data_IF_975235271808
#
_entry.id   IF_975235271808
#
_cell.length_a   1.000
_cell.length_b   1.000
_cell.length_c   1.000
_cell.angle_alpha   90.00
_cell.angle_beta   90.00
_cell.angle_gamma   90.00
#
_symmetry.space_group_name_H-M   'P 1'
#
loop_
_entity.id
_entity.type
_entity.pdbx_description
1 polymer ?
#
# COMPACT_ATOMS: atom_id res chain seq x y z
N UNK A 1 10.52 -22.42 -3.83
CA UNK A 1 11.11 -23.46 -3.25
C UNK A 1 10.56 -25.10 -3.81
N UNK A 2 11.92 -25.75 -3.63
CA UNK A 2 11.71 -27.57 -4.57
C UNK A 2 10.41 -27.92 -3.80
N UNK A 3 10.01 -28.64 -4.28
CA UNK A 3 8.75 -29.80 -4.07
C UNK A 3 8.99 -30.90 -3.16
N UNK A 4 10.39 -31.31 -2.45
CA UNK A 4 10.89 -31.91 -1.55
C UNK A 4 11.46 -31.06 0.07
N UNK A 5 10.76 -29.43 -0.38
CA UNK A 5 11.21 -28.65 0.60
C UNK A 5 12.48 -28.39 1.08
N UNK A 6 13.65 -29.06 0.38
CA UNK A 6 15.18 -28.51 0.64
C UNK A 6 15.90 -27.79 -0.91
N UNK A 7 15.43 -26.71 -0.26
CA UNK A 7 15.55 -25.62 -1.26
C UNK A 7 15.24 -25.02 -1.77
N UNK A 8 14.85 -24.04 -2.87
CA UNK A 8 14.51 -23.19 -3.84
C UNK A 8 15.51 -23.37 -5.29
N UNK A 9 14.40 -23.06 -6.42
CA UNK A 9 14.84 -22.77 -7.34
C UNK A 9 14.96 -21.36 -7.66
N UNK A 10 16.09 -21.21 -8.74
CA UNK A 10 16.15 -19.53 -9.05
C UNK A 10 16.21 -19.33 -10.32
N UNK A 11 15.64 -18.53 -11.19
CA UNK A 11 15.43 -18.40 -12.45
C UNK A 11 15.67 -17.20 -12.38
N UNK A 12 16.39 -16.49 -13.79
CA UNK A 12 16.83 -15.61 -14.32
C UNK A 12 15.73 -15.15 -15.24
N UNK A 13 14.64 -14.04 -15.01
CA UNK A 13 13.82 -12.81 -15.61
C UNK A 13 14.14 -12.17 -16.21
N UNK A 14 15.11 -11.47 -16.17
CA UNK A 14 15.88 -10.00 -16.87
C UNK A 14 17.41 -10.48 -17.32
N UNK A 15 17.69 -9.51 -17.92
CA UNK A 15 19.07 -9.76 -18.39
C UNK A 15 20.54 -9.83 -17.22
N UNK A 16 20.02 -8.44 -16.31
CA UNK A 16 20.40 -8.22 -14.97
C UNK A 16 19.88 -9.20 -14.04
N UNK A 17 19.44 -10.37 -13.93
CA UNK A 17 19.11 -11.23 -13.17
C UNK A 17 20.15 -12.21 -13.89
N UNK A 18 20.47 -12.67 -15.03
CA UNK A 18 21.13 -13.42 -15.21
C UNK A 18 22.84 -13.16 -15.63
N UNK A 19 23.08 -11.85 -15.36
CA UNK A 19 24.38 -11.11 -14.82
C UNK A 19 24.73 -11.23 -13.09
N UNK A 20 23.89 -11.26 -12.17
CA UNK A 20 23.50 -12.05 -10.83
C UNK A 20 23.77 -13.21 -11.13
N UNK A 21 22.96 -13.95 -11.40
CA UNK A 21 23.14 -15.36 -11.54
C UNK A 21 24.75 -15.86 -11.98
N UNK A 22 25.01 -15.37 -12.71
CA UNK A 22 26.47 -15.66 -13.40
C UNK A 22 27.77 -15.62 -11.75
N UNK A 23 27.30 -14.60 -11.66
CA UNK A 23 28.02 -13.80 -10.25
C UNK A 23 28.17 -14.65 -9.20
N UNK A 24 27.16 -15.63 -9.07
CA UNK A 24 26.55 -15.87 -7.64
C UNK A 24 26.87 -17.82 -8.01
N UNK A 25 27.54 -17.89 -9.01
CA UNK A 25 27.38 -19.50 -9.82
C UNK A 25 28.16 -20.30 -8.91
N UNK A 26 28.83 -20.21 -8.45
CA UNK A 26 29.72 -20.69 -7.47
C UNK A 26 28.85 -21.80 -5.67
N UNK A 27 27.51 -20.56 -5.86
CA UNK A 27 26.15 -21.17 -4.91
C UNK A 27 25.35 -21.83 -5.53
N UNK A 28 25.68 -22.02 -6.65
CA UNK A 28 24.37 -22.44 -7.54
C UNK A 28 24.47 -23.67 -8.01
N UNK A 29 23.81 -25.16 -7.90
CA UNK A 29 23.97 -26.44 -8.20
C UNK A 29 22.82 -26.80 -9.52
N UNK A 30 23.06 -27.35 -10.49
CA UNK A 30 22.25 -27.92 -11.18
C UNK A 30 21.22 -29.14 -10.61
N UNK A 31 20.14 -28.70 -10.52
CA UNK A 31 19.09 -29.51 -10.05
C UNK A 31 17.97 -29.60 -10.70
N UNK A 32 17.65 -31.55 -11.24
CA UNK A 32 16.26 -31.88 -11.82
C UNK A 32 15.24 -31.92 -10.74
N UNK A 33 15.38 -31.19 -9.65
CA UNK A 33 13.87 -31.39 -8.09
C UNK A 33 13.31 -29.96 -8.79
N UNK A 34 11.79 -30.82 -8.90
CA UNK A 34 10.65 -29.32 -9.43
C UNK A 34 10.73 -28.71 -8.51
N UNK A 35 10.67 -27.47 -8.54
CA UNK A 35 9.79 -26.56 -8.15
C UNK A 35 8.14 -26.73 -7.53
N UNK A 36 8.01 -26.49 -6.12
CA UNK A 36 6.93 -26.16 -6.06
C UNK A 36 6.28 -25.60 -6.70
N UNK A 37 4.84 -25.98 -6.74
CA UNK A 37 3.50 -25.44 -7.92
C UNK A 37 3.48 -24.19 -7.58
N UNK A 38 3.43 -22.88 -7.96
CA UNK A 38 3.33 -21.50 -8.06
C UNK A 38 1.60 -21.81 -7.42
N UNK A 39 1.42 -21.04 -5.94
CA UNK A 39 0.29 -21.14 -5.61
C UNK A 39 -1.03 -20.86 -6.28
N UNK A 40 -1.84 -21.56 -7.14
CA UNK A 40 -2.73 -20.76 -7.66
C UNK A 40 -3.54 -19.76 -6.35
N UNK A 41 -3.75 -18.38 -6.68
CA UNK A 41 -4.09 -17.27 -5.44
C UNK A 41 -5.38 -16.82 -6.77
N UNK A 42 -6.73 -17.30 -6.39
CA UNK A 42 -7.57 -16.67 -6.46
C UNK A 42 -8.10 -15.16 -6.50
N UNK A 43 -8.01 -14.41 -7.80
CA UNK A 43 -8.30 -13.02 -7.24
C UNK A 43 -9.44 -12.75 -6.17
N UNK A 44 -9.20 -11.41 -5.59
CA UNK A 44 -10.33 -11.70 -4.13
C UNK A 44 -11.58 -10.50 -4.72
N UNK A 45 -10.71 -9.21 -5.79
CA UNK A 45 -11.54 -8.14 -5.95
C UNK A 45 -11.20 -8.03 -7.64
N UNK A 46 -11.91 -7.12 -8.30
CA UNK A 46 -11.80 -7.20 -9.64
C UNK A 46 -10.99 -5.10 -9.70
N UNK A 47 -9.84 -5.62 -10.38
CA UNK A 47 -9.16 -4.33 -9.88
C UNK A 47 -9.88 -2.82 -11.31
N UNK A 48 -9.91 -3.60 -11.93
CA UNK A 48 -10.45 -2.33 -13.34
C UNK A 48 -11.57 -1.94 -13.30
N UNK A 49 -13.12 -2.52 -12.46
CA UNK A 49 -13.66 -2.03 -11.50
C UNK A 49 -13.64 -1.37 -10.72
N UNK A 50 -12.89 -1.95 -9.93
CA UNK A 50 -12.24 -0.88 -8.75
C UNK A 50 -11.47 0.89 -8.97
N UNK A 51 -10.33 0.72 -10.00
CA UNK A 51 -10.00 1.76 -10.98
C UNK A 51 -11.22 2.61 -11.76
N UNK A 52 -11.98 2.23 -12.18
CA UNK A 52 -12.97 2.59 -13.04
C UNK A 52 -13.89 3.13 -11.91
N UNK A 53 -14.66 2.80 -10.84
CA UNK A 53 -15.33 3.82 -9.83
C UNK A 53 -14.59 4.88 -8.96
N UNK A 54 -13.50 4.61 -8.73
CA UNK A 54 -12.30 5.44 -8.01
C UNK A 54 -12.02 6.65 -9.33
N UNK A 55 -12.17 6.31 -10.39
CA UNK A 55 -12.17 7.20 -11.17
C UNK A 55 -13.03 8.16 -11.34
N UNK A 56 -14.71 7.90 -11.61
CA UNK A 56 -15.65 8.64 -11.34
C UNK A 56 -15.68 9.76 -10.06
N UNK A 57 -16.43 10.78 -10.57
CA UNK A 57 -15.67 12.09 -9.75
C UNK A 57 -17.10 11.61 -8.46
N UNK A 58 -18.20 11.20 -9.03
CA UNK A 58 -19.73 11.12 -8.04
C UNK A 58 -19.48 10.24 -7.43
N UNK A 59 -18.77 9.11 -7.15
CA UNK A 59 -18.22 8.37 -6.05
C UNK A 59 -16.96 9.19 -5.11
N UNK A 60 -16.92 10.06 -5.30
CA UNK A 60 -15.75 11.10 -4.14
C UNK A 60 -15.86 11.40 -2.73
N UNK A 61 -17.81 11.62 -2.73
CA UNK A 61 -18.25 11.89 -1.61
C UNK A 61 -19.29 10.75 -1.16
N UNK A 62 -19.14 9.31 -1.99
CA UNK A 62 -19.82 8.22 -1.70
C UNK A 62 -20.07 7.82 -0.36
N UNK A 63 -21.33 7.23 0.24
CA UNK A 63 -21.30 6.94 1.38
C UNK A 63 -20.77 5.80 2.14
N UNK A 64 -20.31 5.18 0.95
CA UNK A 64 -19.25 4.09 1.11
C UNK A 64 -17.86 4.32 2.07
N UNK A 65 -17.54 5.50 1.38
CA UNK A 65 -16.12 5.74 2.85
C UNK A 65 -16.55 5.87 4.48
N UNK A 66 -17.74 6.29 4.64
CA UNK A 66 -18.73 7.03 5.68
C UNK A 66 -18.13 5.06 6.45
N UNK A 67 -18.67 4.28 6.00
CA UNK A 67 -19.55 2.80 5.90
C UNK A 67 -18.37 1.77 6.49
N UNK A 68 -17.40 1.93 5.70
CA UNK A 68 -16.58 0.85 5.54
C UNK A 68 -15.52 1.65 6.62
N UNK A 69 -15.17 3.05 7.20
CA UNK A 69 -14.51 3.71 7.69
C UNK A 69 -14.54 3.82 9.11
N UNK A 70 -16.23 3.46 9.64
CA UNK A 70 -16.59 3.98 10.44
C UNK A 70 -15.84 3.32 12.15
N UNK A 71 -15.32 1.94 11.81
CA UNK A 71 -14.29 1.27 12.73
C UNK A 71 -12.77 2.30 13.25
N UNK A 72 -12.14 2.92 12.26
CA UNK A 72 -10.88 3.39 11.67
C UNK A 72 -10.75 4.37 12.98
N UNK A 73 -10.19 4.28 13.92
CA UNK A 73 -9.40 4.90 15.05
C UNK A 73 -8.44 5.50 14.75
N UNK A 74 -7.61 5.46 13.44
CA UNK A 74 -7.14 6.40 13.23
C UNK A 74 -5.23 6.29 13.73
N UNK A 75 -5.12 4.91 13.71
CA UNK A 75 -3.60 4.75 14.52
C UNK A 75 -2.77 4.99 13.92
N UNK A 76 -2.97 5.12 12.34
CA UNK A 76 -1.37 5.32 10.94
C UNK A 76 -0.98 4.16 11.35
N UNK A 77 -1.08 3.08 11.99
CA UNK A 77 -0.30 1.27 11.92
C UNK A 77 -0.05 1.12 10.59
N UNK A 78 -1.56 1.20 9.77
CA UNK A 78 -1.38 0.75 8.28
C UNK A 78 -0.27 1.63 7.61
N UNK A 79 -0.21 2.69 7.63
CA UNK A 79 0.68 3.44 7.20
C UNK A 79 2.56 3.18 7.06
N UNK A 80 2.71 2.88 8.57
CA UNK A 80 3.80 2.55 9.22
C UNK A 80 4.15 1.36 8.46
N UNK A 81 3.49 0.62 8.27
CA UNK A 81 3.84 -0.94 7.97
C UNK A 81 4.25 -1.19 6.48
N UNK A 82 3.35 -0.35 5.50
CA UNK A 82 3.24 -0.67 4.38
C UNK A 82 4.76 -0.04 3.21
N UNK A 83 5.50 -0.89 2.86
CA UNK A 83 6.48 -0.71 2.30
C UNK A 83 6.70 0.68 1.11
N UNK A 84 4.93 0.63 0.80
CA UNK A 84 4.78 1.56 -0.59
C UNK A 84 4.31 3.39 0.16
N UNK A 85 4.24 3.22 1.40
CA UNK A 85 3.98 4.50 1.61
C UNK A 85 5.11 5.45 1.95
N UNK A 86 4.84 6.63 1.84
CA UNK A 86 6.03 7.51 2.22
C UNK A 86 6.20 9.12 2.12
N UNK A 87 5.18 8.81 2.69
CA UNK A 87 4.51 10.51 3.63
C UNK A 87 5.55 10.73 4.53
N UNK A 88 6.14 11.98 4.77
CA UNK A 88 6.80 12.25 5.67
C UNK A 88 6.33 13.74 6.14
N UNK A 89 6.92 13.74 7.28
CA UNK A 89 7.11 15.49 7.88
C UNK A 89 8.71 16.11 7.66
N UNK A 90 8.78 17.24 8.20
CA UNK A 90 9.71 18.38 7.79
C UNK A 90 9.18 19.15 9.58
N UNK A 91 10.65 19.09 10.15
CA UNK A 91 10.23 19.71 11.74
C UNK A 91 12.11 20.49 11.59
N UNK A 92 11.50 21.96 12.22
CA UNK A 92 12.60 22.79 12.36
C UNK A 92 12.87 22.27 14.20
N UNK A 93 14.20 21.56 14.71
CA UNK A 93 14.50 21.49 16.07
C UNK A 93 14.98 22.40 16.48
N UNK A 94 15.68 23.27 17.47
CA UNK A 94 16.80 23.88 18.04
C UNK A 94 16.15 25.20 18.96
N UNK A 95 17.14 25.61 18.97
CA UNK A 95 17.05 26.69 20.20
C UNK A 95 17.15 28.34 19.16
N UNK A 96 17.39 29.27 20.32
CA UNK A 96 17.63 30.87 19.74
C UNK A 96 19.30 30.46 19.09
N UNK A 97 20.24 30.37 19.10
CA UNK A 97 21.37 30.28 18.55
C UNK A 97 21.70 29.19 17.54
N UNK A 98 20.91 27.71 17.38
CA UNK A 98 21.24 26.45 16.73
C UNK A 98 19.88 26.09 16.67
N UNK A 99 20.00 25.14 14.91
CA UNK A 99 18.84 24.32 14.85
C UNK A 99 18.71 23.44 13.77
N UNK A 100 18.57 22.41 13.79
CA UNK A 100 18.55 21.34 12.60
C UNK A 100 17.11 20.84 11.91
N UNK A 101 16.70 20.97 10.74
CA UNK A 101 15.97 20.44 9.95
C UNK A 101 15.84 18.99 9.69
N UNK A 102 14.76 18.53 10.33
CA UNK A 102 14.82 16.98 10.43
C UNK A 102 13.79 16.05 9.55
N UNK A 103 13.75 14.90 8.92
CA UNK A 103 12.72 14.82 7.71
C UNK A 103 12.31 13.11 8.73
N UNK A 104 11.18 13.42 9.11
CA UNK A 104 10.14 12.41 10.35
C UNK A 104 9.26 11.50 9.18
N UNK A 105 9.29 10.07 9.59
CA UNK A 105 8.54 9.69 8.84
C UNK A 105 6.74 9.78 9.45
N UNK A 106 5.51 10.06 8.20
CA UNK A 106 4.28 10.71 8.88
C UNK A 106 3.73 10.13 8.14
N UNK A 107 2.06 10.12 8.34
CA UNK A 107 1.22 9.56 7.72
C UNK A 107 0.08 10.47 6.82
N UNK A 108 -0.39 10.60 5.71
CA UNK A 108 -1.42 11.29 5.18
C UNK A 108 -2.96 10.81 5.92
N UNK A 109 -2.73 10.17 6.96
CA UNK A 109 -4.08 9.64 7.55
C UNK A 109 -4.22 10.44 9.01
N UNK A 110 -3.22 11.39 9.54
CA UNK A 110 -3.28 12.56 10.67
C UNK A 110 -3.59 13.39 10.35
N UNK A 111 -4.05 13.76 11.13
CA UNK A 111 -5.12 15.17 11.49
C UNK A 111 -4.20 16.46 10.84
N UNK A 112 -2.74 16.45 11.03
CA UNK A 112 -2.44 17.64 11.57
C UNK A 112 -1.61 17.53 9.81
N UNK A 113 -1.34 16.41 9.07
CA UNK A 113 -0.78 16.48 7.27
C UNK A 113 -1.40 17.20 6.90
N UNK A 114 -2.88 17.20 7.24
CA UNK A 114 -3.44 18.14 5.93
C UNK A 114 -4.20 19.20 6.82
N UNK A 115 -3.70 20.14 8.39
CA UNK A 115 -3.93 20.96 8.96
C UNK A 115 -3.56 22.16 7.89
N UNK A 116 -4.64 23.23 7.90
CA UNK A 116 -4.16 24.44 7.12
C UNK A 116 -3.65 25.49 8.11
N UNK A 117 -2.78 26.43 7.94
CA UNK A 117 -1.99 27.32 8.72
C UNK A 117 -3.86 28.08 9.37
N UNK A 118 -4.47 28.21 8.58
CA UNK A 118 -5.72 28.44 8.78
C UNK A 118 -7.08 27.96 9.53
N UNK A 119 -6.47 27.00 10.18
CA UNK A 119 -7.01 26.32 10.90
C UNK A 119 -8.22 24.76 10.28
N UNK A 120 -8.15 25.43 8.93
CA UNK A 120 -8.79 24.39 7.90
C UNK A 120 -8.22 23.18 7.67
N UNK A 121 -9.09 21.70 7.84
CA UNK A 121 -8.89 20.90 7.47
C UNK A 121 -9.69 20.04 6.52
N UNK A 122 -8.95 19.98 5.14
CA UNK A 122 -9.90 19.32 4.06
C UNK A 122 -10.34 17.67 4.65
N UNK A 123 -9.50 17.38 4.99
CA UNK A 123 -9.67 15.68 5.62
C UNK A 123 -9.47 15.89 7.24
N UNK A 124 -10.92 16.34 7.36
CA UNK A 124 -11.20 16.59 8.85
C UNK A 124 -11.37 14.88 9.48
N UNK A 125 -12.57 14.12 8.56
CA UNK A 125 -12.74 12.86 8.64
C UNK A 125 -12.57 11.38 8.92
N UNK A 126 -12.46 10.48 9.36
CA UNK A 126 -11.53 9.12 9.03
C UNK A 126 -11.96 8.88 7.63
N UNK A 127 -13.40 8.80 7.36
CA UNK A 127 -13.68 8.55 6.01
C UNK A 127 -12.98 9.08 4.96
N UNK A 128 -12.26 10.60 4.77
CA UNK A 128 -12.19 11.37 3.73
C UNK A 128 -10.86 11.27 3.93
N UNK A 129 -9.49 10.45 4.86
CA UNK A 129 -8.35 10.11 5.25
C UNK A 129 -8.06 8.39 4.67
N UNK A 130 -9.49 7.66 5.38
CA UNK A 130 -9.70 6.18 4.54
C UNK A 130 -9.32 6.54 2.71
N UNK A 131 -9.90 7.33 2.59
CA UNK A 131 -10.72 7.34 0.78
C UNK A 131 -9.20 7.90 0.40
N UNK A 132 -8.46 9.17 1.07
CA UNK A 132 -6.96 9.44 0.91
C UNK A 132 -6.19 8.17 0.14
N UNK A 133 -6.52 7.13 1.40
CA UNK A 133 -5.46 6.45 1.16
C UNK A 133 -5.83 4.98 0.24
N UNK A 134 -6.57 4.93 -0.22
CA UNK A 134 -7.53 4.14 -0.82
C UNK A 134 -7.10 4.72 -2.72
N UNK A 135 -7.71 5.99 -2.98
CA UNK A 135 -7.19 6.92 -3.93
C UNK A 135 -5.91 7.03 -4.12
N UNK A 136 -4.99 7.55 -3.33
CA UNK A 136 -3.56 7.82 -3.62
C UNK A 136 -3.09 6.64 -4.12
N UNK A 137 -3.32 5.28 -3.80
CA UNK A 137 -2.79 3.33 -4.24
C UNK A 137 -2.76 3.02 -5.75
N UNK A 138 -4.68 3.59 -5.88
CA UNK A 138 -5.73 2.69 -6.91
C UNK A 138 -6.13 3.74 -7.93
N UNK A 139 -5.90 5.33 -7.77
CA UNK A 139 -6.51 6.16 -8.66
C UNK A 139 -4.65 7.03 -8.62
N UNK A 140 -4.83 8.18 -8.03
CA UNK A 140 -3.65 9.08 -8.04
C UNK A 140 -2.23 8.54 -8.48
N UNK A 141 -1.46 7.77 -7.83
CA UNK A 141 0.06 6.95 -8.10
C UNK A 141 -0.52 6.07 -9.04
N UNK A 142 -1.74 5.76 -9.41
CA UNK A 142 -1.50 5.12 -11.25
C UNK A 142 -1.42 5.58 -12.30
N UNK A 143 -2.35 6.85 -12.01
CA UNK A 143 -2.58 8.02 -12.83
C UNK A 143 -1.54 8.59 -13.17
N UNK A 144 -0.17 9.29 -12.56
CA UNK A 144 1.08 9.50 -12.43
C UNK A 144 2.03 8.61 -12.92
N UNK A 145 2.35 6.91 -12.88
CA UNK A 145 3.12 6.12 -12.93
C UNK A 145 2.84 4.94 -13.23
N UNK A 146 1.74 4.76 -13.79
CA UNK A 146 1.21 3.66 -14.49
C UNK A 146 0.99 1.83 -13.90
N UNK A 147 1.17 2.22 -12.68
CA UNK A 147 1.12 1.20 -11.44
C UNK A 147 0.59 1.89 -9.96
N UNK A 148 0.24 0.61 -9.71
CA UNK A 148 -1.24 0.59 -8.35
C UNK A 148 0.31 0.96 -7.29
N UNK A 149 0.12 1.74 -6.15
CA UNK A 149 0.98 1.59 -5.14
C UNK A 149 0.47 0.86 -3.90
N UNK A 150 -0.01 -0.65 -4.17
CA UNK A 150 0.14 -1.66 -3.08
C UNK A 150 0.31 -2.97 -4.17
N UNK A 151 1.05 -3.80 -3.28
CA UNK A 151 1.87 -5.24 -2.91
C UNK A 151 1.08 -6.46 -3.02
N UNK A 152 -0.29 -6.11 -2.49
CA UNK A 152 -0.74 -7.08 -2.05
C UNK A 152 -1.02 -7.62 -0.55
N UNK A 153 0.63 -7.47 -0.29
CA UNK A 153 1.64 -8.09 1.07
C UNK A 153 0.84 -8.60 2.55
N UNK A 154 -0.27 -7.64 2.83
CA UNK A 154 -1.44 -7.95 3.41
C UNK A 154 -0.85 -7.31 5.28
N UNK A 155 0.44 -6.96 4.98
CA UNK A 155 0.62 -6.12 6.88
C UNK A 155 0.02 -5.40 7.28
N UNK A 156 -0.72 -4.18 6.69
CA UNK A 156 -1.66 -3.70 6.96
C UNK A 156 -3.12 -3.87 7.41
N UNK A 157 -3.52 -4.93 6.81
CA UNK A 157 -4.70 -5.63 7.17
C UNK A 157 -4.13 -6.35 8.69
N UNK A 158 -3.17 -7.20 8.53
CA UNK A 158 -2.62 -8.04 9.95
C UNK A 158 -2.64 -7.27 11.28
N UNK A 159 -2.13 -5.91 10.88
CA UNK A 159 -2.10 -5.56 12.11
C UNK A 159 -2.73 -4.33 12.86
N UNK A 160 -4.06 -4.64 12.08
CA UNK A 160 -5.08 -3.49 12.45
C UNK A 160 -5.59 -3.65 13.48
N UNK A 161 -5.92 -2.98 14.53
CA UNK A 161 -6.60 -3.62 15.84
C UNK A 161 -8.23 -3.63 15.60
N UNK A 162 -8.64 -3.26 14.65
CA UNK A 162 -10.10 -3.06 14.51
C UNK A 162 -10.28 -3.59 13.51
N UNK A 163 -9.81 -4.48 12.72
CA UNK A 163 -9.99 -5.30 11.90
C UNK A 163 -10.78 -5.06 10.12
N UNK A 164 -9.73 -3.38 9.97
CA UNK A 164 -10.10 -3.28 8.62
C UNK A 164 -9.59 -2.60 7.49
N UNK A 165 -8.93 -3.18 6.95
CA UNK A 165 -8.36 -3.91 5.30
C UNK A 165 -8.28 -3.03 4.15
N UNK A 166 -7.24 -2.83 3.14
CA UNK A 166 -7.56 -2.72 2.11
C UNK A 166 -8.54 -3.37 0.62
N UNK A 167 -7.91 -4.61 1.25
CA UNK A 167 -9.02 -5.69 0.34
C UNK A 167 -9.99 -5.89 0.45
N UNK A 168 -11.03 -5.52 2.22
CA UNK A 168 -12.28 -5.46 1.92
C UNK A 168 -12.81 -3.84 1.12
N UNK A 169 -12.30 -2.84 1.45
CA UNK A 169 -12.78 -1.74 0.79
C UNK A 169 -12.67 -1.74 -0.91
N UNK A 170 -11.60 -2.99 -1.53
CA UNK A 170 -11.65 -3.12 -2.66
C UNK A 170 -12.71 -4.36 -3.02
N UNK A 171 -13.00 -5.18 -2.17
CA UNK A 171 -13.77 -5.89 -2.46
C UNK A 171 -15.36 -5.49 -2.78
N UNK A 172 -15.64 -4.58 -1.53
CA UNK A 172 -16.59 -3.73 -1.63
C UNK A 172 -17.28 -2.98 -2.61
N UNK A 173 -15.97 -2.27 -3.10
CA UNK A 173 -16.43 -1.55 -4.47
C UNK A 173 -16.50 -2.45 -5.67
N UNK A 174 -15.49 -3.88 -5.88
CA UNK A 174 -16.11 -4.78 -7.10
C UNK A 174 -17.75 -4.96 -6.66
N UNK A 175 -18.28 -4.77 -5.51
CA UNK A 175 -19.30 -5.98 -5.06
C UNK A 175 -20.80 -5.15 -5.20
N UNK A 176 -20.56 -3.83 -5.79
CA UNK A 176 -21.11 -2.53 -5.43
C UNK A 176 -22.31 -3.04 -6.47
N UNK A 177 -23.79 -2.91 -6.97
CA UNK A 177 -24.50 -2.98 -8.06
C UNK A 177 -23.96 -1.61 -9.00
N UNK A 178 -24.44 -1.80 -10.59
CA UNK A 178 -24.15 -1.34 -11.49
C UNK A 178 -25.45 -0.21 -11.25
#
# INVERSE_FOLDING_TARGET
>A
PLANSKGWQVEAVSDRGTALLESVSSLLEESSDEAAPVPEVAPKFDVEKVMEWLGDKENFESQLWKDISMRCIGCGSCTFLCPTCHCFDIQDEGDTYQGIRRKNWDSCSFALFTMHTSGHNPRNAQSTRWRQRIMHKFNYYRGKFGVNSCSGCGRCTRQCPVDMGITETLQAITNLPR
#
